data_IF_351762352246
#
_entry.id   IF_351762352246
#
_cell.length_a   1.000
_cell.length_b   1.000
_cell.length_c   1.000
_cell.angle_alpha   90.00
_cell.angle_beta   90.00
_cell.angle_gamma   90.00
#
_symmetry.space_group_name_H-M   'P 1'
#
loop_
_entity.id
_entity.type
_entity.pdbx_description
1 polymer ?
#
# COMPACT_ATOMS: atom_id res chain seq x y z
N UNK A 1 18.19 -14.62 12.36
CA UNK A 1 17.18 -14.43 11.58
C UNK A 1 17.46 -14.10 9.92
N UNK A 2 17.63 -15.45 9.61
CA UNK A 2 17.49 -15.13 8.09
C UNK A 2 16.04 -14.32 7.40
N UNK A 3 16.57 -13.68 6.99
CA UNK A 3 15.09 -12.91 6.03
C UNK A 3 14.56 -13.79 5.61
N UNK A 4 13.69 -14.34 4.83
CA UNK A 4 12.37 -15.42 4.09
C UNK A 4 12.18 -14.74 3.02
N UNK A 5 12.92 -14.11 2.26
CA UNK A 5 13.14 -13.49 0.84
C UNK A 5 11.50 -14.43 0.32
N UNK A 6 11.37 -15.30 0.15
CA UNK A 6 10.05 -16.42 -1.01
C UNK A 6 9.10 -16.03 0.35
N UNK A 7 8.83 -15.42 1.54
CA UNK A 7 7.69 -14.95 2.29
C UNK A 7 8.05 -13.29 1.91
N UNK A 8 8.81 -13.13 1.79
CA UNK A 8 8.72 -11.00 1.68
C UNK A 8 7.87 -11.31 -0.26
N UNK A 9 8.70 -12.42 -1.09
CA UNK A 9 7.96 -11.75 -2.14
C UNK A 9 6.32 -12.46 -2.45
N UNK A 10 6.30 -13.45 -1.65
CA UNK A 10 5.00 -13.78 -1.47
C UNK A 10 3.58 -12.46 -1.00
N UNK A 11 4.62 -11.92 0.14
CA UNK A 11 3.68 -10.64 0.73
C UNK A 11 3.82 -9.25 -0.18
N UNK A 12 5.10 -8.72 -1.20
CA UNK A 12 4.64 -8.14 -2.03
C UNK A 12 4.24 -8.44 -3.33
N UNK A 13 3.76 -9.51 -3.85
CA UNK A 13 3.05 -10.20 -5.26
C UNK A 13 1.63 -10.05 -4.61
N UNK A 14 0.93 -10.43 -3.60
CA UNK A 14 -0.24 -10.67 -2.71
C UNK A 14 -0.94 -8.89 -3.04
N UNK A 15 0.31 -8.06 -2.42
CA UNK A 15 0.05 -6.87 -2.02
C UNK A 15 -0.22 -5.99 -3.52
N UNK A 16 0.60 -6.15 -4.79
CA UNK A 16 0.29 -5.87 -5.49
C UNK A 16 -0.74 -6.10 -6.31
N UNK A 17 -1.52 -7.41 -6.32
CA UNK A 17 -2.77 -8.43 -6.79
C UNK A 17 -3.67 -7.66 -5.90
N UNK A 18 -3.69 -7.02 -4.46
CA UNK A 18 -4.75 -7.20 -4.01
C UNK A 18 -5.40 -5.77 -4.46
N UNK A 19 -4.35 -4.85 -4.56
CA UNK A 19 -4.49 -3.32 -4.74
C UNK A 19 -4.71 -3.07 -6.71
N UNK A 20 -4.07 -3.82 -7.57
CA UNK A 20 -4.72 -4.43 -8.63
C UNK A 20 -6.41 -4.53 -8.82
N UNK A 21 -6.49 -5.52 -7.95
CA UNK A 21 -8.19 -5.72 -8.03
C UNK A 21 -8.64 -4.58 -7.66
N UNK A 22 -8.86 -3.94 -6.11
CA UNK A 22 -9.05 -2.94 -6.21
C UNK A 22 -9.44 -1.74 -6.36
N UNK A 23 -8.19 -1.59 -7.71
CA UNK A 23 -8.63 -0.37 -8.37
C UNK A 23 -9.31 -1.21 -9.71
N UNK A 24 -9.26 -2.03 -10.28
CA UNK A 24 -10.07 -2.37 -11.17
C UNK A 24 -11.48 -2.79 -10.97
N UNK A 25 -11.46 -2.84 -9.95
CA UNK A 25 -13.41 -3.27 -9.36
C UNK A 25 -13.79 -1.14 -8.86
N UNK A 26 -13.19 -0.67 -8.31
CA UNK A 26 -13.26 0.85 -8.34
C UNK A 26 -13.47 1.58 -9.79
N UNK A 27 -12.42 1.12 -10.70
CA UNK A 27 -12.50 1.56 -12.05
C UNK A 27 -13.36 1.02 -13.10
N UNK A 28 -14.59 0.35 -12.20
CA UNK A 28 -15.64 -0.30 -12.62
C UNK A 28 -17.07 0.18 -12.18
N UNK A 29 -17.04 0.85 -11.09
CA UNK A 29 -17.77 1.32 -9.79
C UNK A 29 -17.92 3.13 -10.34
N UNK A 30 -17.17 3.54 -10.73
CA UNK A 30 -16.60 5.07 -11.15
C UNK A 30 -16.69 5.29 -12.51
N UNK A 31 -18.08 5.64 -12.81
CA UNK A 31 -18.72 6.26 -13.87
C UNK A 31 -18.19 8.01 -14.13
N UNK A 32 -16.86 8.53 -15.26
CA UNK A 32 -17.13 9.64 -14.92
C UNK A 32 -16.57 9.61 -16.85
N UNK A 33 -17.10 10.70 -17.42
CA UNK A 33 -17.26 10.89 -18.90
C UNK A 33 -15.40 11.14 -19.31
N UNK A 34 -14.66 12.08 -18.34
CA UNK A 34 -13.16 12.03 -18.35
C UNK A 34 -12.36 11.11 -17.55
N UNK A 35 -11.81 10.31 -18.80
CA UNK A 35 -10.78 9.40 -18.24
C UNK A 35 -9.89 9.62 -17.33
N UNK A 36 -9.38 10.71 -17.57
CA UNK A 36 -8.35 11.11 -16.70
C UNK A 36 -8.74 11.64 -15.29
N UNK A 37 -9.79 12.07 -15.07
CA UNK A 37 -10.83 12.53 -13.71
C UNK A 37 -10.83 11.36 -13.26
N UNK A 38 -11.48 10.21 -14.07
CA UNK A 38 -12.30 8.78 -13.62
C UNK A 38 -10.66 7.90 -12.69
N UNK A 39 -9.56 8.37 -13.59
CA UNK A 39 -8.35 7.63 -13.14
C UNK A 39 -7.78 8.28 -11.59
N UNK A 40 -7.63 9.60 -11.85
CA UNK A 40 -7.47 10.40 -10.31
C UNK A 40 -8.20 9.81 -9.61
N UNK A 41 -9.95 9.58 -9.34
CA UNK A 41 -10.82 9.56 -8.53
C UNK A 41 -10.43 7.84 -8.25
N UNK A 42 -10.18 6.99 -8.60
CA UNK A 42 -9.77 5.61 -8.32
C UNK A 42 -8.90 5.86 -7.96
N UNK A 43 -7.61 6.29 -8.45
CA UNK A 43 -6.49 6.75 -7.59
C UNK A 43 -6.30 6.88 -6.25
N UNK A 44 -7.25 8.01 -5.60
CA UNK A 44 -7.72 8.24 -4.49
C UNK A 44 -8.44 7.61 -3.77
N UNK A 45 -9.25 6.79 -4.12
CA UNK A 45 -10.47 5.81 -3.27
C UNK A 45 -9.00 4.61 -2.98
N UNK A 46 -8.37 4.33 -4.33
CA UNK A 46 -7.30 3.28 -4.14
C UNK A 46 -6.31 3.72 -2.35
N UNK A 47 -5.91 4.41 -2.30
CA UNK A 47 -4.66 4.91 -1.95
C UNK A 47 -5.77 5.14 -0.30
N UNK A 48 -6.63 5.65 -0.71
CA UNK A 48 -7.89 5.72 0.83
C UNK A 48 -8.05 4.28 1.39
N UNK A 49 -8.25 3.66 0.26
CA UNK A 49 -8.43 2.48 0.79
C UNK A 49 -7.66 1.49 1.33
N UNK A 50 -5.84 1.61 1.07
CA UNK A 50 -4.98 1.29 1.43
C UNK A 50 -4.53 1.82 2.90
N UNK A 51 -4.74 3.53 2.98
CA UNK A 51 -4.76 3.95 4.82
C UNK A 51 -5.64 3.19 5.32
N UNK A 52 -6.77 3.04 5.44
CA UNK A 52 -7.60 2.29 6.49
C UNK A 52 -7.28 0.88 6.63
N UNK A 53 -6.62 0.13 5.55
CA UNK A 53 -5.73 -1.23 5.55
C UNK A 53 -4.85 -1.15 6.43
N UNK A 54 -4.13 -0.44 6.23
CA UNK A 54 -2.90 -0.44 7.49
C UNK A 54 -3.01 0.07 8.89
N UNK A 55 -3.68 1.32 8.66
CA UNK A 55 -4.37 1.77 9.93
C UNK A 55 -4.65 0.32 10.86
N UNK A 56 -5.70 -0.29 10.17
CA UNK A 56 -6.41 -1.39 10.74
C UNK A 56 -5.32 -2.40 11.40
N UNK A 57 -4.39 -2.67 10.22
CA UNK A 57 -3.39 -3.93 10.54
C UNK A 57 -2.60 -3.26 11.65
N UNK A 58 -2.12 -1.68 11.49
CA UNK A 58 -0.85 -1.20 12.44
C UNK A 58 -1.36 -1.44 13.53
N UNK A 59 -2.97 -0.99 14.55
CA UNK A 59 -3.89 -1.18 15.26
C UNK A 59 -3.93 -3.36 16.24
N UNK A 60 -4.14 -3.85 15.04
CA UNK A 60 -3.99 -5.39 15.03
C UNK A 60 -2.75 -5.23 15.25
N UNK A 61 -1.64 -5.46 14.98
CA UNK A 61 -0.21 -5.89 15.31
C UNK A 61 0.52 -4.96 16.55
N UNK A 62 -0.14 -3.47 17.27
CA UNK A 62 -0.31 -2.77 18.20
C UNK A 62 -0.55 -3.48 18.83
N UNK A 63 -2.04 -4.43 18.85
CA UNK A 63 -2.82 -4.96 20.18
C UNK A 63 -2.19 -6.75 20.73
N UNK A 64 -1.59 -7.13 19.07
CA UNK A 64 -1.17 -8.66 19.39
C UNK A 64 0.37 -8.36 20.44
N UNK A 65 1.01 -7.42 20.23
CA UNK A 65 2.06 -6.91 20.63
C UNK A 65 3.02 -6.02 21.27
N UNK A 66 2.02 -5.36 22.40
CA UNK A 66 1.73 -4.09 22.96
C UNK A 66 3.15 -3.58 23.29
N UNK A 67 4.02 -4.68 23.41
CA UNK A 67 6.05 -4.47 23.76
C UNK A 67 6.74 -3.58 22.51
N UNK A 68 5.84 -3.84 20.92
CA UNK A 68 6.39 -3.43 19.98
C UNK A 68 5.84 -1.49 19.70
N UNK A 69 4.95 -0.99 20.86
CA UNK A 69 4.91 0.45 21.35
C UNK A 69 5.65 0.84 22.42
N UNK A 70 5.86 -0.11 23.18
CA UNK A 70 6.72 0.51 24.77
C UNK A 70 8.44 0.37 24.53
N UNK A 71 8.66 -0.68 23.70
CA UNK A 71 10.66 -1.21 23.38
C UNK A 71 10.82 -1.25 21.62
N UNK A 72 11.76 -0.64 21.88
CA UNK A 72 12.42 -0.59 20.43
C UNK A 72 12.05 -1.20 19.48
N UNK A 73 11.13 -1.04 18.48
CA UNK A 73 10.20 -1.32 16.91
C UNK A 73 11.37 -2.31 16.30
N UNK A 74 12.76 -2.21 15.74
CA UNK A 74 13.63 -2.98 15.64
C UNK A 74 13.78 -4.32 15.81
N UNK A 75 13.77 -4.26 16.94
CA UNK A 75 13.68 -5.53 18.18
C UNK A 75 13.09 -6.66 18.55
N UNK A 76 11.68 -6.37 18.29
CA UNK A 76 10.35 -6.83 18.08
C UNK A 76 9.79 -7.69 17.05
N UNK A 77 10.57 -7.56 15.85
CA UNK A 77 9.72 -7.47 14.38
C UNK A 77 9.39 -9.17 14.35
N UNK A 78 7.81 -9.55 14.53
CA UNK A 78 7.23 -10.64 14.57
C UNK A 78 7.22 -10.62 12.97
N UNK A 79 6.76 -12.08 12.52
CA UNK A 79 6.57 -13.09 11.22
C UNK A 79 5.49 -12.06 10.68
N UNK A 80 4.49 -11.71 11.53
CA UNK A 80 3.06 -11.23 10.68
C UNK A 80 3.25 -9.76 10.76
N UNK A 81 4.56 -9.13 11.20
CA UNK A 81 4.79 -7.77 11.34
C UNK A 81 5.97 -7.45 9.40
N UNK A 82 6.67 -9.04 9.38
CA UNK A 82 7.19 -8.69 8.09
C UNK A 82 6.29 -8.79 6.98
N UNK A 83 5.77 -9.99 6.92
CA UNK A 83 4.47 -10.14 6.27
C UNK A 83 3.33 -8.97 5.67
N UNK A 84 3.30 -7.75 7.21
CA UNK A 84 2.55 -6.61 6.50
C UNK A 84 3.24 -6.12 5.49
N UNK A 85 4.61 -5.61 6.05
CA UNK A 85 5.32 -4.68 5.81
C UNK A 85 5.59 -5.18 3.91
N UNK A 86 5.79 -6.43 3.76
CA UNK A 86 6.01 -6.69 2.45
C UNK A 86 5.20 -6.50 1.75
N UNK A 87 3.70 -6.56 1.95
CA UNK A 87 2.06 -6.38 1.62
C UNK A 87 2.45 -5.13 1.35
N UNK A 88 2.54 -4.01 1.72
CA UNK A 88 2.20 -2.72 2.05
C UNK A 88 3.59 -2.25 0.94
N UNK A 89 4.86 -2.95 0.77
CA UNK A 89 5.89 -2.66 -0.20
C UNK A 89 5.11 -2.59 -1.41
N UNK A 90 4.19 -4.17 -1.44
CA UNK A 90 3.52 -4.32 -2.79
C UNK A 90 2.32 -2.93 -3.43
N UNK A 91 1.93 -2.38 -2.19
CA UNK A 91 1.22 -1.63 -2.31
C UNK A 91 2.00 -0.23 -3.21
N UNK A 92 3.10 0.18 -2.36
CA UNK A 92 3.73 1.35 -2.79
C UNK A 92 4.25 1.17 -4.26
N UNK A 93 4.94 -0.31 -4.58
CA UNK A 93 5.36 -0.25 -5.82
C UNK A 93 4.20 -0.07 -7.13
N UNK A 94 3.15 -0.96 -6.68
CA UNK A 94 1.78 -0.52 -7.46
C UNK A 94 1.26 0.64 -7.64
N UNK A 95 1.19 1.27 -6.79
CA UNK A 95 0.67 2.64 -6.98
C UNK A 95 2.08 3.78 -7.47
N UNK A 96 3.22 3.71 -6.87
CA UNK A 96 4.01 4.21 -7.69
C UNK A 96 4.20 4.06 -9.10
N UNK A 97 3.93 3.20 -9.75
CA UNK A 97 4.20 2.48 -11.43
C UNK A 97 2.56 2.76 -11.95
N UNK A 98 1.72 3.30 -11.40
CA UNK A 98 0.58 3.53 -11.95
C UNK A 98 0.08 4.93 -11.80
N UNK A 99 0.93 5.62 -11.15
CA UNK A 99 1.17 7.81 -11.24
C UNK A 99 2.19 7.94 -12.18
N UNK A 100 3.06 6.95 -12.05
CA UNK A 100 3.84 7.32 -13.37
C UNK A 100 3.20 6.96 -14.89
N UNK A 101 2.89 6.05 -14.95
CA UNK A 101 2.41 6.06 -16.20
C UNK A 101 1.12 7.09 -16.73
N UNK A 102 0.83 7.14 -15.89
CA UNK A 102 -0.70 8.02 -16.09
C UNK A 102 -0.47 9.71 -15.90
N UNK A 103 0.50 10.33 -14.97
CA UNK A 103 0.14 11.22 -14.16
C UNK A 103 1.45 12.12 -15.25
N UNK A 104 1.37 13.77 -15.53
CA UNK A 104 2.57 14.50 -16.05
C UNK A 104 3.69 14.69 -15.05
N UNK A 105 4.94 14.56 -15.74
CA UNK A 105 6.36 14.75 -14.56
C UNK A 105 6.09 15.54 -13.70
N UNK A 106 5.22 16.76 -13.38
CA UNK A 106 5.43 16.90 -12.48
C UNK A 106 4.19 16.74 -11.33
N UNK A 107 3.01 16.48 -11.58
CA UNK A 107 2.38 16.33 -10.88
C UNK A 107 2.44 14.85 -10.15
N UNK A 108 2.93 13.77 -10.84
CA UNK A 108 3.44 12.70 -10.44
C UNK A 108 4.72 13.04 -9.08
N UNK A 109 5.26 13.94 -9.18
CA UNK A 109 6.20 13.68 -7.91
C UNK A 109 5.41 14.69 -6.77
N UNK A 110 4.85 15.34 -6.87
CA UNK A 110 3.96 15.78 -5.54
C UNK A 110 3.11 14.52 -4.98
N UNK A 111 2.54 13.69 -5.81
CA UNK A 111 1.45 12.95 -5.60
C UNK A 111 2.70 11.58 -4.77
N UNK A 112 4.18 11.14 -5.52
CA UNK A 112 4.98 10.26 -4.94
C UNK A 112 5.63 10.77 -3.89
N UNK A 113 6.20 12.47 -3.40
CA UNK A 113 6.81 13.16 -1.99
C UNK A 113 5.58 13.17 -1.08
N UNK A 114 4.35 12.94 -0.90
CA UNK A 114 3.36 13.00 -0.27
C UNK A 114 3.28 11.66 0.23
N UNK A 115 3.58 10.59 -0.58
CA UNK A 115 3.51 8.98 0.26
C UNK A 115 5.03 8.76 0.97
N UNK A 116 6.40 9.51 0.80
CA UNK A 116 7.63 9.91 1.45
C UNK A 116 7.75 10.43 2.94
N UNK A 117 6.71 11.12 3.39
CA UNK A 117 6.31 11.79 4.76
C UNK A 117 5.69 11.18 5.91
#
# INVERSE_FOLDING_TARGET
MLYDWNAFLRGTITGILTFTTIHHVLSKLISCKDERQRWKQVNVLTSFTHSIISSLICICCSLESPKMLTTEMISSFTSNAYSYVSFEIGYFIYDSMDILRKSTNKQAYEYLLHHCI
#
